data_IF_223741400984
#
_entry.id   IF_223741400984
#
_cell.length_a   1.000
_cell.length_b   1.000
_cell.length_c   1.000
_cell.angle_alpha   90.00
_cell.angle_beta   90.00
_cell.angle_gamma   90.00
#
_symmetry.space_group_name_H-M   'P 1'
#
loop_
_entity.id
_entity.type
_entity.pdbx_description
1 polymer ?
#
# COMPACT_ATOMS: atom_id res chain seq x y z
N UNK A 1 16.45 5.03 -1.63
CA UNK A 1 16.77 5.09 -2.90
C UNK A 1 18.21 5.19 -3.45
N UNK A 2 18.80 6.30 -2.91
CA UNK A 2 20.69 6.80 -3.29
C UNK A 2 21.22 5.84 -2.70
N UNK A 3 21.40 5.50 -1.18
CA UNK A 3 21.94 4.35 -0.15
C UNK A 3 21.63 3.35 -0.84
N UNK A 4 20.51 2.71 -1.82
CA UNK A 4 20.28 1.67 -2.47
C UNK A 4 21.01 1.34 -3.61
N UNK A 5 21.03 2.28 -4.52
CA UNK A 5 21.91 2.18 -5.84
C UNK A 5 22.59 2.92 -5.98
N UNK A 6 23.53 3.96 -4.93
CA UNK A 6 24.80 4.09 -5.32
C UNK A 6 26.11 3.51 -4.20
N UNK A 7 25.17 2.68 -3.23
CA UNK A 7 26.13 2.59 -1.99
C UNK A 7 25.70 0.69 -1.59
N UNK A 8 24.81 0.47 -2.16
CA UNK A 8 24.97 -1.05 -1.63
C UNK A 8 25.07 -1.79 -2.98
N UNK A 9 24.56 -1.40 -4.29
CA UNK A 9 24.65 -2.04 -5.70
C UNK A 9 25.41 -0.85 -6.54
N UNK A 10 26.95 -1.04 -6.16
CA UNK A 10 27.51 -0.22 -7.42
C UNK A 10 27.77 -0.73 -8.34
N UNK A 11 27.68 0.22 -9.61
CA UNK A 11 27.68 -0.81 -11.01
C UNK A 11 25.92 -0.66 -11.56
N UNK A 12 24.86 -0.77 -10.40
CA UNK A 12 23.83 -1.31 -10.87
C UNK A 12 23.21 0.07 -11.84
N UNK A 13 23.70 1.53 -11.88
CA UNK A 13 23.35 2.49 -12.98
C UNK A 13 24.34 2.18 -14.04
N UNK A 14 24.91 1.47 -14.36
CA UNK A 14 26.15 0.58 -15.45
C UNK A 14 24.78 0.28 -16.48
N UNK A 15 24.54 -0.71 -15.56
CA UNK A 15 23.14 -2.21 -16.49
C UNK A 15 21.74 -1.32 -16.62
N UNK A 16 21.42 -0.88 -15.42
CA UNK A 16 19.90 -0.28 -15.85
C UNK A 16 19.97 1.05 -16.13
N UNK A 17 21.07 1.79 -15.90
CA UNK A 17 20.44 3.29 -16.08
C UNK A 17 20.12 4.36 -14.99
N UNK A 18 20.22 5.37 -14.98
CA UNK A 18 18.97 6.01 -14.18
C UNK A 18 17.65 5.96 -13.95
N UNK A 19 16.96 5.01 -14.94
CA UNK A 19 15.23 4.76 -14.72
C UNK A 19 15.61 4.09 -13.63
N UNK A 20 16.64 2.86 -13.07
CA UNK A 20 16.21 2.63 -11.69
C UNK A 20 16.02 2.95 -10.69
N UNK A 21 17.45 3.86 -10.52
CA UNK A 21 16.99 5.39 -9.23
C UNK A 21 15.51 5.47 -9.26
N UNK A 22 14.60 5.94 -10.28
CA UNK A 22 13.54 6.29 -10.64
C UNK A 22 12.44 5.22 -10.06
N UNK A 23 12.66 3.90 -10.27
CA UNK A 23 12.04 2.78 -9.97
C UNK A 23 12.56 2.57 -8.43
N UNK A 24 13.29 2.42 -7.77
CA UNK A 24 13.24 2.17 -6.09
C UNK A 24 12.63 3.81 -5.47
N UNK A 25 13.21 4.72 -5.68
CA UNK A 25 12.25 5.80 -5.32
C UNK A 25 11.03 5.69 -5.44
N UNK A 26 9.93 5.33 -6.44
CA UNK A 26 8.65 5.53 -6.71
C UNK A 26 8.34 4.45 -5.93
N UNK A 27 9.23 3.12 -6.13
CA UNK A 27 8.84 2.01 -4.84
C UNK A 27 8.70 1.97 -3.25
N UNK A 28 9.83 3.05 -2.76
CA UNK A 28 9.84 3.65 -1.38
C UNK A 28 8.41 4.63 -0.75
N UNK A 29 8.10 5.18 -1.96
CA UNK A 29 7.17 6.49 -2.04
C UNK A 29 5.70 5.59 -2.24
N UNK A 30 5.63 4.51 -3.22
CA UNK A 30 4.29 3.22 -2.78
C UNK A 30 4.19 2.87 -1.15
N UNK A 31 5.43 2.29 -0.84
CA UNK A 31 5.36 1.89 0.32
C UNK A 31 5.16 3.46 1.47
N UNK A 32 6.00 3.89 1.63
CA UNK A 32 4.69 5.11 2.14
C UNK A 32 3.89 5.55 2.20
N UNK A 33 3.13 6.12 1.35
CA UNK A 33 1.83 5.88 1.05
C UNK A 33 0.94 4.77 1.66
N UNK A 34 1.61 3.36 1.25
CA UNK A 34 0.99 2.15 1.60
C UNK A 34 0.50 2.73 3.55
N UNK A 35 1.59 2.94 4.20
CA UNK A 35 2.33 3.27 5.93
C UNK A 35 1.41 4.52 6.00
N UNK A 36 0.87 5.49 5.49
CA UNK A 36 -0.13 6.26 5.85
C UNK A 36 -1.16 6.17 5.40
N UNK A 37 -1.79 5.23 4.40
CA UNK A 37 -2.85 4.83 4.30
C UNK A 37 -3.60 4.12 5.43
N UNK A 38 -2.79 2.90 5.93
CA UNK A 38 -3.08 2.14 6.64
C UNK A 38 -3.07 2.93 8.60
N UNK A 39 -2.31 3.95 8.46
CA UNK A 39 -2.01 4.81 9.92
C UNK A 39 -3.53 5.75 9.93
N UNK A 40 -3.63 6.11 8.53
CA UNK A 40 -4.81 7.33 8.39
C UNK A 40 -6.29 6.92 9.08
N UNK A 41 -6.56 5.55 9.01
CA UNK A 41 -7.44 4.58 9.25
C UNK A 41 -7.56 3.73 10.43
N UNK A 42 -6.39 3.84 11.29
CA UNK A 42 -6.24 3.63 12.58
C UNK A 42 -6.79 4.12 13.60
N UNK A 43 -8.30 4.92 13.45
CA UNK A 43 -8.41 5.79 14.01
C UNK A 43 -9.28 5.75 15.66
N UNK A 44 -8.81 4.56 16.23
CA UNK A 44 -8.65 4.78 17.87
C UNK A 44 -7.24 5.27 18.03
N UNK A 45 -6.08 4.74 17.55
CA UNK A 45 -4.83 5.26 18.19
C UNK A 45 -5.07 6.86 17.40
N UNK A 46 -5.44 7.15 16.46
CA UNK A 46 -5.58 8.93 16.19
C UNK A 46 -5.86 9.48 17.16
N UNK A 47 -7.05 9.00 17.70
CA UNK A 47 -7.71 9.61 19.26
C UNK A 47 -6.88 9.57 19.99
N UNK A 48 -6.63 8.34 20.25
CA UNK A 48 -5.82 8.51 21.64
C UNK A 48 -4.32 9.57 21.57
N UNK A 49 -4.09 9.46 20.43
CA UNK A 49 -3.04 10.51 20.18
C UNK A 49 -3.10 11.66 20.51
N UNK A 50 -4.16 12.08 19.55
CA UNK A 50 -4.76 13.04 19.95
C UNK A 50 -5.28 13.87 21.38
N UNK A 51 -5.15 13.09 22.57
CA UNK A 51 -4.90 13.25 23.45
C UNK A 51 -4.09 14.04 23.73
N UNK A 52 -3.21 13.30 23.58
CA UNK A 52 -1.58 13.60 24.11
C UNK A 52 -1.24 14.84 23.57
N UNK A 53 -1.87 15.55 22.50
CA UNK A 53 -1.27 16.63 21.97
C UNK A 53 -2.07 18.09 22.37
N UNK A 54 -1.16 18.90 22.68
CA UNK A 54 -1.80 20.32 23.37
C UNK A 54 -3.32 20.98 22.70
N UNK A 55 -4.22 21.20 23.14
CA UNK A 55 -5.89 21.60 22.20
C UNK A 55 -5.35 22.71 21.74
N UNK A 56 -4.34 23.54 21.97
CA UNK A 56 -3.87 24.98 20.95
C UNK A 56 -3.42 24.62 19.67
N UNK A 57 -3.18 23.46 19.17
CA UNK A 57 -2.38 23.10 18.13
C UNK A 57 -3.57 22.44 17.25
N UNK A 58 -4.61 23.70 16.40
CA UNK A 58 -5.37 23.52 15.92
C UNK A 58 -5.28 22.97 14.51
N UNK A 59 -3.95 22.78 13.88
CA UNK A 59 -3.81 22.03 12.29
C UNK A 59 -3.84 20.54 12.96
N UNK A 60 -3.04 20.11 14.37
CA UNK A 60 -2.83 18.12 14.50
C UNK A 60 -4.60 17.94 14.62
N UNK A 61 -5.58 18.63 15.10
CA UNK A 61 -6.67 18.72 15.57
C UNK A 61 -7.45 18.50 14.08
N UNK A 62 -7.29 19.27 13.10
CA UNK A 62 -8.09 19.42 11.39
C UNK A 62 -7.38 18.17 11.12
N UNK A 63 -5.90 17.92 10.89
CA UNK A 63 -5.69 16.30 10.32
C UNK A 63 -6.42 15.16 10.78
N UNK A 64 -6.20 15.30 12.19
CA UNK A 64 -6.79 13.91 12.70
C UNK A 64 -8.37 13.71 12.06
N UNK A 65 -8.98 15.06 12.45
CA UNK A 65 -10.43 15.05 11.81
C UNK A 65 -10.70 14.83 10.47
N UNK A 66 -9.89 15.20 9.63
CA UNK A 66 -9.75 15.22 8.11
C UNK A 66 -8.71 13.55 7.44
N UNK A 67 -9.05 12.75 8.31
CA UNK A 67 -8.18 11.60 8.11
C UNK A 67 -8.53 10.71 7.32
N UNK A 68 -10.00 10.85 7.03
CA UNK A 68 -10.35 10.22 6.01
C UNK A 68 -10.18 11.05 4.25
N UNK A 69 -10.15 12.31 4.56
CA UNK A 69 -9.62 13.18 3.04
C UNK A 69 -8.33 12.93 2.80
N UNK A 70 -7.37 12.49 3.91
CA UNK A 70 -6.22 12.52 3.77
C UNK A 70 -5.96 10.96 3.56
N UNK A 71 -6.71 9.76 3.87
CA UNK A 71 -6.82 8.29 3.05
C UNK A 71 -6.69 8.65 1.64
N UNK A 72 -7.71 9.38 1.58
CA UNK A 72 -8.44 9.36 -0.18
C UNK A 72 -7.47 9.99 -1.16
N UNK A 73 -6.64 11.10 -0.21
CA UNK A 73 -5.64 12.00 -1.00
C UNK A 73 -4.21 10.79 -1.19
N UNK A 74 -3.89 10.11 -0.08
CA UNK A 74 -2.45 9.20 -0.07
C UNK A 74 -3.26 7.97 -1.14
N UNK A 75 -4.48 7.43 -1.21
CA UNK A 75 -4.88 6.15 -2.38
C UNK A 75 -4.43 7.18 -3.71
N UNK A 76 -4.35 8.08 -3.82
CA UNK A 76 -4.39 9.02 -5.34
C UNK A 76 -2.56 9.00 -5.41
N UNK A 77 -2.06 9.17 -4.31
CA UNK A 77 -0.28 9.65 -4.19
C UNK A 77 0.33 8.12 -4.38
N UNK A 78 -0.50 7.06 -3.81
CA UNK A 78 0.06 5.70 -3.92
C UNK A 78 -0.29 5.39 -5.89
N UNK A 79 -1.62 5.59 -6.38
CA UNK A 79 -1.62 5.29 -7.20
C UNK A 79 -0.18 6.05 -9.05
N UNK A 80 0.03 7.19 -8.66
CA UNK A 80 0.58 8.48 -8.83
C UNK A 80 1.93 8.38 -8.90
N UNK A 81 2.81 7.39 -7.55
CA UNK A 81 3.76 6.92 -7.71
C UNK A 81 4.02 5.59 -7.89
N UNK A 82 3.03 4.25 -8.23
CA UNK A 82 2.99 3.25 -8.43
C UNK A 82 3.22 3.10 -10.24
N UNK A 83 2.44 4.19 -10.84
CA UNK A 83 2.46 4.26 -12.24
C UNK A 83 4.28 4.84 -12.75
N UNK A 84 5.03 5.40 -11.68
CA UNK A 84 5.91 5.97 -12.15
C UNK A 84 7.02 4.97 -11.68
N UNK A 85 6.74 4.44 -10.76
CA UNK A 85 7.39 3.27 -10.60
C UNK A 85 7.69 2.19 -11.72
N UNK A 86 6.56 2.21 -12.10
CA UNK A 86 6.27 0.65 -13.50
C UNK A 86 6.80 1.17 -14.67
N UNK A 87 6.65 2.67 -14.99
CA UNK A 87 7.06 3.22 -16.26
C UNK A 87 8.84 3.35 -15.89
N UNK A 88 9.20 3.29 -14.64
CA UNK A 88 11.26 3.38 -15.15
C UNK A 88 11.00 1.51 -14.84
N UNK A 89 10.44 1.31 -14.58
CA UNK A 89 10.77 -0.71 -14.42
C UNK A 89 10.73 -1.46 -16.25
N UNK A 90 9.93 -0.58 -16.66
CA UNK A 90 9.57 -0.74 -17.89
C UNK A 90 10.39 -0.13 -19.31
N UNK A 91 11.42 0.82 -18.91
CA UNK A 91 11.97 1.50 -19.27
C UNK A 91 13.74 1.38 -19.04
N UNK A 92 13.55 0.42 -17.92
CA UNK A 92 15.29 0.34 -16.95
C UNK A 92 15.38 -1.00 -17.14
N UNK A 93 14.78 -1.29 -15.80
CA UNK A 93 15.03 -2.49 -15.63
C UNK A 93 14.95 -3.69 -16.15
N UNK A 94 13.65 -4.05 -16.93
CA UNK A 94 13.54 -5.29 -17.92
C UNK A 94 14.45 -5.16 -18.88
N UNK A 95 14.44 -3.99 -19.62
CA UNK A 95 15.30 -3.72 -21.03
C UNK A 95 16.82 -4.11 -20.38
N UNK A 96 17.37 -3.43 -19.32
CA UNK A 96 18.50 -4.09 -18.65
C UNK A 96 19.04 -5.16 -18.26
N UNK A 97 18.05 -6.20 -17.79
CA UNK A 97 18.14 -7.82 -17.78
C UNK A 97 18.10 -8.70 -19.09
N UNK A 98 17.35 -7.94 -20.17
CA UNK A 98 17.07 -8.60 -21.33
C UNK A 98 18.69 -8.23 -22.06
N UNK A 99 19.11 -7.03 -22.28
CA UNK A 99 20.36 -6.64 -23.19
C UNK A 99 21.40 -6.79 -22.54
N UNK A 100 21.81 -6.86 -21.22
CA UNK A 100 22.99 -7.72 -20.65
C UNK A 100 23.32 -8.63 -20.53
N UNK A 101 24.49 -9.98 -20.12
CA UNK A 101 24.79 -10.83 -20.12
C UNK A 101 23.99 -11.25 -18.92
N UNK A 102 23.75 -12.42 -18.76
CA UNK A 102 23.12 -13.46 -17.36
C UNK A 102 24.18 -12.67 -15.97
N UNK A 103 25.84 -13.40 -16.36
CA UNK A 103 26.90 -12.58 -16.17
C UNK A 103 27.10 -11.59 -15.18
N UNK A 104 26.53 -10.68 -16.26
CA UNK A 104 27.01 -8.60 -15.48
C UNK A 104 25.67 -8.64 -14.89
N UNK A 105 24.61 -9.30 -15.05
CA UNK A 105 23.25 -8.81 -14.37
C UNK A 105 23.50 -9.62 -12.75
N UNK A 106 24.18 -10.64 -12.50
CA UNK A 106 24.03 -11.33 -11.62
C UNK A 106 25.59 -10.69 -10.79
N UNK A 107 25.92 -10.37 -11.59
CA UNK A 107 27.07 -9.41 -10.62
C UNK A 107 26.58 -8.29 -9.67
N UNK A 108 25.71 -7.55 -10.51
CA UNK A 108 25.27 -6.32 -9.17
C UNK A 108 23.47 -7.11 -8.64
N UNK A 109 23.02 -8.04 -9.22
CA UNK A 109 21.99 -8.20 -7.90
C UNK A 109 22.05 -8.79 -6.85
N UNK A 110 21.52 -8.49 -5.58
CA UNK A 110 21.70 -8.83 -4.14
C UNK A 110 21.29 -9.95 -4.24
N UNK A 111 19.90 -10.70 -4.85
CA UNK A 111 19.98 -12.49 -4.38
C UNK A 111 21.04 -13.21 -5.00
N UNK A 112 21.86 -13.03 -5.92
CA UNK A 112 23.17 -13.77 -6.36
C UNK A 112 24.24 -13.75 -5.33
N UNK A 113 24.39 -12.25 -4.86
CA UNK A 113 25.36 -11.83 -4.00
C UNK A 113 25.14 -11.41 -2.84
N UNK A 114 24.22 -12.54 -1.76
CA UNK A 114 23.36 -12.08 -0.63
C UNK A 114 25.01 -12.10 0.48
N UNK A 115 25.57 -12.31 0.30
CA UNK A 115 27.02 -12.74 1.20
C UNK A 115 27.72 -11.04 1.26
N UNK A 116 27.97 -10.62 -0.14
CA UNK A 116 28.91 -9.37 -0.37
C UNK A 116 28.64 -8.47 -0.50
N UNK A 117 27.04 -8.39 -0.71
CA UNK A 117 26.02 -7.28 -0.55
C UNK A 117 25.83 -6.30 0.43
N UNK A 118 26.31 -5.17 1.01
CA UNK A 118 26.25 -4.54 2.56
C UNK A 118 24.72 -4.22 2.41
N UNK A 119 24.22 -4.44 3.84
CA UNK A 119 22.81 -4.39 4.19
C UNK A 119 21.73 -5.52 3.94
N UNK A 120 22.36 -6.44 2.90
CA UNK A 120 21.36 -7.29 2.50
C UNK A 120 21.09 -8.38 3.70
N UNK A 121 19.59 -8.79 3.78
CA UNK A 121 19.10 -9.10 4.96
C UNK A 121 19.11 -10.51 4.32
N UNK A 122 20.11 -11.66 4.81
CA UNK A 122 19.79 -13.05 4.31
C UNK A 122 18.80 -13.75 4.90
N UNK A 123 17.88 -13.69 4.90
CA UNK A 123 16.33 -14.45 4.82
C UNK A 123 15.84 -14.66 3.52
N UNK A 124 16.08 -16.33 3.35
CA UNK A 124 15.79 -17.18 1.85
C UNK A 124 14.47 -17.21 1.83
N UNK A 125 14.07 -16.48 1.12
CA UNK A 125 12.29 -16.76 0.82
C UNK A 125 12.37 -17.56 -0.57
N UNK A 126 13.47 -18.61 -0.48
CA UNK A 126 12.91 -19.37 -2.21
C UNK A 126 11.94 -19.83 -2.46
N UNK A 127 10.57 -19.95 -1.69
CA UNK A 127 9.46 -20.26 -1.87
C UNK A 127 8.96 -19.07 -2.94
N UNK A 128 8.81 -17.74 -2.94
CA UNK A 128 8.84 -17.16 -3.54
C UNK A 128 9.29 -16.41 -5.07
N UNK A 129 10.95 -17.12 -4.72
CA UNK A 129 12.03 -16.10 -5.70
C UNK A 129 11.77 -17.21 -7.00
N UNK A 130 10.70 -16.35 -8.34
CA UNK A 130 10.83 -16.51 -9.09
C UNK A 130 11.27 -15.33 -10.49
N UNK A 131 12.21 -15.68 -11.28
CA UNK A 131 12.94 -16.98 -11.53
C UNK A 131 13.91 -16.80 -10.23
N UNK A 132 14.41 -18.72 -10.27
CA UNK A 132 15.43 -18.62 -8.95
C UNK A 132 16.32 -17.73 -9.60
N UNK A 133 17.07 -17.60 -8.34
CA UNK A 133 18.29 -16.22 -8.16
C UNK A 133 19.76 -17.34 -7.80
N UNK A 134 20.77 -17.49 -8.33
CA UNK A 134 21.57 -16.32 -9.69
C UNK A 134 20.56 -16.73 -10.83
N UNK A 135 20.38 -15.81 -11.95
CA UNK A 135 19.94 -16.44 -13.11
C UNK A 135 20.86 -17.27 -13.95
N UNK A 136 20.02 -18.57 -14.35
CA UNK A 136 20.55 -19.24 -14.93
C UNK A 136 20.35 -19.12 -16.50
N UNK A 137 19.76 -18.16 -16.75
CA UNK A 137 19.32 -18.06 -18.54
C UNK A 137 18.91 -16.79 -18.37
N UNK A 138 19.16 -16.17 -19.80
CA UNK A 138 18.49 -15.12 -20.66
C UNK A 138 17.29 -15.02 -20.10
N UNK A 139 16.54 -14.00 -20.07
CA UNK A 139 15.56 -13.83 -19.93
C UNK A 139 14.88 -13.15 -20.75
N UNK A 140 13.86 -12.99 -21.71
CA UNK A 140 13.24 -11.82 -22.70
C UNK A 140 12.47 -10.68 -21.85
N UNK A 141 12.36 -9.92 -22.76
CA UNK A 141 11.39 -8.75 -21.97
C UNK A 141 9.54 -9.27 -21.22
N UNK A 142 9.25 -10.31 -22.07
CA UNK A 142 8.37 -10.77 -21.64
C UNK A 142 8.29 -11.66 -20.36
N UNK A 143 9.36 -12.21 -20.33
CA UNK A 143 9.99 -13.76 -19.65
C UNK A 143 9.68 -12.77 -18.57
N UNK A 144 10.63 -11.66 -18.11
CA UNK A 144 10.53 -11.08 -16.77
C UNK A 144 9.25 -10.26 -16.50
N UNK A 145 8.20 -9.53 -17.31
CA UNK A 145 6.99 -9.15 -16.93
C UNK A 145 6.20 -9.99 -16.37
N UNK A 146 5.85 -11.06 -17.57
CA UNK A 146 4.85 -11.73 -16.86
C UNK A 146 5.44 -13.35 -16.39
N UNK A 147 6.02 -13.96 -16.28
CA UNK A 147 7.57 -15.14 -15.36
C UNK A 147 7.97 -14.57 -14.46
N UNK A 148 8.00 -13.34 -13.84
CA UNK A 148 8.84 -13.29 -12.47
C UNK A 148 8.17 -12.74 -11.47
N UNK A 149 8.51 -13.13 -10.20
CA UNK A 149 7.46 -12.79 -9.45
C UNK A 149 7.27 -11.50 -9.25
N UNK A 150 8.10 -10.52 -9.65
CA UNK A 150 8.01 -9.17 -9.29
C UNK A 150 7.18 -8.31 -10.49
N UNK A 151 7.35 -9.07 -11.57
CA UNK A 151 6.19 -8.84 -13.04
C UNK A 151 4.99 -9.16 -12.50
N UNK A 152 4.48 -10.29 -12.17
CA UNK A 152 3.42 -10.74 -12.10
C UNK A 152 2.49 -10.39 -10.80
N UNK A 153 3.59 -10.00 -9.61
CA UNK A 153 2.87 -9.32 -8.47
C UNK A 153 2.55 -7.87 -8.27
N UNK A 154 3.56 -7.17 -9.27
CA UNK A 154 3.51 -6.07 -10.21
C UNK A 154 2.02 -5.46 -10.56
N UNK A 155 1.66 -6.68 -11.96
CA UNK A 155 0.33 -6.13 -12.49
C UNK A 155 -0.54 -6.62 -11.67
N UNK A 156 -0.63 -7.75 -10.91
CA UNK A 156 -1.51 -7.94 -9.85
C UNK A 156 -1.91 -6.55 -9.08
N UNK A 157 -1.02 -6.29 -8.80
CA UNK A 157 -0.99 -4.63 -7.70
C UNK A 157 -1.67 -3.84 -8.61
N UNK A 158 -1.20 -3.53 -9.59
CA UNK A 158 -1.88 -2.61 -10.64
C UNK A 158 -2.91 -2.53 -10.90
N UNK A 159 -4.02 -4.17 -10.84
CA UNK A 159 -5.20 -4.46 -11.29
C UNK A 159 -6.17 -3.71 -9.67
N UNK A 160 -5.39 -4.40 -9.01
CA UNK A 160 -5.81 -4.01 -7.33
C UNK A 160 -6.00 -2.87 -7.53
N UNK A 161 -5.00 -2.02 -7.82
CA UNK A 161 -5.45 -0.46 -7.20
C UNK A 161 -6.22 0.22 -8.51
N UNK A 162 -6.16 -0.18 -9.19
CA UNK A 162 -6.97 0.48 -10.49
C UNK A 162 -8.88 0.10 -10.30
N UNK A 163 -8.98 -1.11 -9.92
CA UNK A 163 -10.14 -1.47 -9.36
C UNK A 163 -11.12 -0.85 -7.82
N UNK A 164 -9.94 -0.63 -6.65
CA UNK A 164 -9.99 -0.06 -5.67
C UNK A 164 -10.23 1.76 -6.23
N UNK A 165 -10.07 2.04 -6.98
CA UNK A 165 -9.60 3.76 -7.29
C UNK A 165 -10.99 3.60 -8.23
N UNK A 166 -11.06 3.29 -9.10
CA UNK A 166 -12.43 2.91 -9.82
C UNK A 166 -13.86 2.88 -8.72
N UNK A 167 -13.63 1.48 -8.26
CA UNK A 167 -15.29 1.56 -6.91
C UNK A 167 -15.07 2.63 -5.97
N UNK A 168 -13.55 3.26 -5.37
CA UNK A 168 -13.50 4.27 -4.97
C UNK A 168 -13.90 5.99 -4.92
N UNK A 169 -14.59 5.57 -6.40
CA UNK A 169 -14.71 6.83 -6.97
C UNK A 169 -16.46 7.66 -6.30
N UNK A 170 -16.25 8.80 -5.97
CA UNK A 170 -17.60 9.51 -5.61
C UNK A 170 -18.86 8.78 -5.88
N UNK A 171 -18.76 9.23 -7.35
CA UNK A 171 -20.53 8.74 -7.94
C UNK A 171 -20.50 6.93 -7.64
N UNK A 172 -19.48 6.39 -8.27
CA UNK A 172 -19.45 4.88 -7.81
C UNK A 172 -19.65 4.52 -6.36
N UNK A 173 -19.35 4.79 -5.46
CA UNK A 173 -19.37 4.70 -4.04
C UNK A 173 -20.80 5.08 -3.27
N UNK A 174 -21.19 6.36 -4.05
CA UNK A 174 -22.84 6.34 -3.73
C UNK A 174 -23.59 5.68 -4.59
N UNK A 175 -23.75 5.46 -5.49
CA UNK A 175 -24.91 4.20 -6.40
C UNK A 175 -24.53 2.87 -5.79
N UNK A 176 -23.25 2.05 -5.60
CA UNK A 176 -22.82 1.15 -5.35
C UNK A 176 -22.28 0.76 -4.47
N UNK A 177 -22.71 1.35 -2.81
CA UNK A 177 -21.91 1.40 -1.66
C UNK A 177 -21.54 -0.08 -1.25
N UNK A 178 -22.23 -1.15 -1.65
CA UNK A 178 -21.72 -2.82 -1.24
C UNK A 178 -20.37 -3.11 -1.94
N UNK A 179 -20.90 -2.87 -3.44
CA UNK A 179 -19.35 -3.49 -4.29
C UNK A 179 -18.49 -2.89 -3.95
N UNK A 180 -17.88 -1.22 -3.88
CA UNK A 180 -17.12 -0.43 -2.97
C UNK A 180 -16.48 -1.36 -1.45
N UNK A 181 -17.56 -1.39 -0.76
CA UNK A 181 -17.27 -2.10 0.27
C UNK A 181 -16.77 -3.49 0.18
N UNK A 182 -17.08 -4.21 -0.41
CA UNK A 182 -16.73 -5.49 -0.38
C UNK A 182 -15.32 -5.71 -1.43
N UNK A 183 -15.05 -4.77 -2.25
CA UNK A 183 -13.59 -5.05 -3.26
C UNK A 183 -12.89 -4.45 -2.22
N UNK A 184 -12.98 -3.07 -1.56
CA UNK A 184 -12.22 -2.50 -0.60
C UNK A 184 -11.54 -3.36 0.37
N UNK A 185 -12.59 -4.01 0.88
CA UNK A 185 -12.12 -4.79 2.63
C UNK A 185 -11.16 -6.17 1.85
N UNK A 186 -11.80 -6.91 0.60
CA UNK A 186 -10.84 -7.76 0.01
C UNK A 186 -9.27 -7.51 -0.23
N UNK A 187 -9.69 -6.22 -1.00
CA UNK A 187 -8.22 -5.24 -1.35
C UNK A 187 -6.92 -5.33 -0.16
N UNK A 188 -7.71 -4.88 1.05
CA UNK A 188 -6.60 -4.79 1.91
C UNK A 188 -5.56 -5.86 2.52
N UNK A 189 -6.17 -7.28 2.87
CA UNK A 189 -5.45 -8.08 3.06
C UNK A 189 -4.45 -8.28 1.62
N UNK A 190 -4.97 -8.55 0.42
CA UNK A 190 -4.77 -8.78 -0.74
C UNK A 190 -3.71 -7.73 -1.19
N UNK A 191 -3.68 -6.66 -0.91
CA UNK A 191 -2.61 -5.94 -0.98
C UNK A 191 -1.37 -6.04 -0.30
N UNK A 192 -1.49 -6.26 1.10
CA UNK A 192 -0.21 -6.74 1.49
C UNK A 192 0.53 -7.91 1.21
N UNK A 193 -0.09 -8.92 0.97
CA UNK A 193 0.43 -10.40 -0.02
C UNK A 193 0.82 -9.61 -0.97
N UNK A 194 0.39 -9.25 -1.77
CA UNK A 194 0.83 -8.95 -3.02
C UNK A 194 2.38 -8.11 -2.93
N UNK A 195 2.34 -7.17 -2.31
CA UNK A 195 3.21 -6.25 -1.79
C UNK A 195 4.81 -6.53 -1.21
N UNK A 196 4.49 -8.44 -0.40
CA UNK A 196 5.24 -9.03 0.07
C UNK A 196 6.02 -9.54 -0.82
N UNK A 197 4.93 -10.38 -1.83
CA UNK A 197 5.41 -11.27 -2.97
C UNK A 197 6.43 -10.46 -4.04
N UNK A 198 5.77 -9.27 -4.35
CA UNK A 198 6.77 -8.16 -5.23
C UNK A 198 7.80 -7.77 -5.00
N UNK A 199 8.38 -7.64 -3.56
CA UNK A 199 9.73 -7.27 -2.82
C UNK A 199 10.36 -8.44 -2.82
N UNK A 200 9.51 -9.54 -2.69
CA UNK A 200 10.66 -11.16 -2.47
C UNK A 200 11.23 -11.49 -3.21
N UNK A 201 11.73 -11.05 -4.34
CA UNK A 201 12.67 -11.30 -5.01
C UNK A 201 14.41 -11.30 -4.88
N UNK A 202 14.31 -9.62 -4.55
CA UNK A 202 15.53 -9.65 -3.66
C UNK A 202 16.48 -8.98 -5.00
N UNK A 203 15.97 -8.91 -6.11
CA UNK A 203 17.05 -8.24 -6.99
C UNK A 203 18.11 -7.37 -7.10
N UNK A 204 16.92 -6.21 -6.65
CA UNK A 204 17.93 -4.78 -5.93
C UNK A 204 17.61 -4.28 -4.51
N UNK A 205 17.80 -4.04 -3.86
CA UNK A 205 17.23 -4.09 -2.49
C UNK A 205 17.68 -4.69 -1.05
N UNK A 206 17.29 -4.49 0.31
CA UNK A 206 18.19 -4.98 1.33
C UNK A 206 17.83 -6.41 1.74
N UNK A 207 17.28 -7.41 0.85
CA UNK A 207 17.15 -9.14 0.54
C UNK A 207 15.65 -9.47 2.01
N UNK A 208 15.41 -8.55 2.16
CA UNK A 208 13.71 -8.62 2.81
C UNK A 208 12.46 -7.91 2.37
N UNK A 209 11.46 -8.12 1.86
CA UNK A 209 10.36 -7.51 1.99
C UNK A 209 10.33 -5.91 2.31
N UNK A 210 10.90 -4.62 2.35
CA UNK A 210 10.21 -3.35 2.84
C UNK A 210 9.16 -3.73 2.91
N UNK A 211 8.04 -3.69 2.66
CA UNK A 211 6.83 -3.35 3.27
C UNK A 211 6.84 -4.05 4.81
N UNK A 212 7.23 -4.73 5.07
CA UNK A 212 7.31 -5.81 6.37
C UNK A 212 7.92 -4.38 7.31
N UNK A 213 8.86 -3.81 7.17
CA UNK A 213 9.76 -2.92 7.96
C UNK A 213 8.51 -1.73 8.15
N UNK A 214 8.32 -1.09 6.72
CA UNK A 214 8.05 -0.20 6.70
C UNK A 214 6.41 0.28 6.98
N UNK A 215 5.95 -0.53 6.76
CA UNK A 215 4.24 -0.68 6.61
C UNK A 215 3.70 -2.06 8.15
N UNK A 216 4.83 -2.55 8.63
CA UNK A 216 4.57 -3.28 9.53
C UNK A 216 3.67 -2.72 10.72
N UNK A 217 4.56 -1.61 11.37
CA UNK A 217 3.98 -0.87 12.54
C UNK A 217 2.49 -0.27 12.57
N UNK A 218 2.14 0.53 11.30
CA UNK A 218 1.08 0.92 10.55
C UNK A 218 0.16 0.03 10.61
N UNK A 219 0.47 -1.17 9.91
CA UNK A 219 -0.79 -2.70 9.33
C UNK A 219 -0.72 -2.94 10.90
N UNK A 220 -0.15 -3.15 11.78
CA UNK A 220 -0.28 -3.81 13.65
C UNK A 220 -1.25 -2.55 14.10
N UNK A 221 -1.18 -1.64 13.96
CA UNK A 221 -2.01 -0.10 14.55
C UNK A 221 -3.58 -0.58 14.10
N UNK A 222 -3.30 -0.73 12.87
CA UNK A 222 -4.71 -0.76 12.13
C UNK A 222 -5.21 -1.79 12.42
N UNK A 223 -4.41 -3.27 12.47
CA UNK A 223 -5.31 -3.85 12.75
C UNK A 223 -5.99 -4.54 13.98
N UNK A 224 -5.20 -3.90 15.14
CA UNK A 224 -5.61 -4.12 16.08
C UNK A 224 -6.88 -3.24 16.48
N UNK A 225 -7.00 -1.99 15.88
CA UNK A 225 -7.94 -1.42 15.62
C UNK A 225 -9.22 -1.88 15.34
N UNK A 226 -8.68 -2.60 14.04
CA UNK A 226 -10.04 -3.49 13.48
C UNK A 226 -10.67 -4.63 14.21
N UNK A 227 -9.92 -5.34 15.30
CA UNK A 227 -10.21 -6.47 15.74
C UNK A 227 -10.53 -5.27 17.26
N UNK A 228 -10.53 -4.78 17.99
CA UNK A 228 -11.15 -3.49 18.75
C UNK A 228 -12.41 -3.18 18.50
N UNK A 229 -12.62 -2.74 17.74
CA UNK A 229 -13.70 -2.46 16.69
C UNK A 229 -14.88 -3.69 16.69
N UNK A 230 -14.17 -4.86 16.19
CA UNK A 230 -15.19 -6.11 15.97
C UNK A 230 -15.48 -6.56 17.61
N UNK A 231 -14.67 -6.70 18.19
CA UNK A 231 -15.00 -7.40 19.47
C UNK A 231 -15.94 -6.57 20.20
N UNK A 232 -15.71 -4.84 20.33
CA UNK A 232 -16.51 -4.30 20.91
C UNK A 232 -18.25 -4.40 20.49
N UNK A 233 -18.16 -4.49 18.90
CA UNK A 233 -19.84 -5.01 18.43
C UNK A 233 -19.98 -6.31 18.78
N UNK A 234 -19.17 -7.21 18.62
CA UNK A 234 -19.66 -8.72 19.22
C UNK A 234 -19.85 -8.77 20.75
N UNK A 235 -18.94 -8.26 21.70
CA UNK A 235 -19.45 -8.38 23.51
C UNK A 235 -20.13 -7.42 23.61
N UNK A 236 -20.44 -5.85 23.05
CA UNK A 236 -21.11 -4.90 24.01
C UNK A 236 -22.21 -4.37 22.92
N UNK A 237 -22.01 -4.33 22.18
CA UNK A 237 -22.68 -3.34 21.20
C UNK A 237 -23.53 -3.58 19.87
N UNK A 238 -23.93 -5.14 19.71
CA UNK A 238 -24.24 -5.51 18.33
C UNK A 238 -25.70 -5.53 18.65
N UNK A 239 -26.29 -5.36 19.37
CA UNK A 239 -27.53 -5.32 20.02
C UNK A 239 -28.73 -4.45 18.83
N UNK A 240 -29.27 -4.93 17.42
CA UNK A 240 -30.44 -3.75 17.27
C UNK A 240 -31.13 -2.84 18.15
N UNK A 241 -30.74 -1.98 17.78
CA UNK A 241 -31.33 -0.68 18.13
C UNK A 241 -32.23 0.01 17.02
N UNK A 242 -33.62 -0.03 17.45
CA UNK A 242 -34.55 0.88 16.92
C UNK A 242 -34.49 2.74 17.12
N UNK A 243 -34.55 3.37 15.60
CA UNK A 243 -34.80 4.54 14.99
C UNK A 243 -36.57 5.02 15.96
N UNK A 244 -36.30 5.93 17.24
CA UNK A 244 -37.62 5.95 17.99
C UNK A 244 -38.00 7.21 17.46
N UNK A 245 -37.11 8.36 17.15
CA UNK A 245 -37.31 9.73 16.11
C UNK A 245 -36.12 10.52 15.94
N UNK A 246 -36.77 11.16 14.43
CA UNK A 246 -35.74 11.62 13.31
C UNK A 246 -36.21 12.83 13.31
N UNK A 247 -35.25 14.01 13.37
CA UNK A 247 -35.67 15.27 12.82
C UNK A 247 -34.71 15.73 11.81
N UNK A 248 -34.94 16.05 10.93
CA UNK A 248 -34.06 16.67 9.49
C UNK A 248 -34.52 17.70 9.17
N UNK A 249 -33.78 18.61 9.13
CA UNK A 249 -34.07 20.07 8.75
C UNK A 249 -33.67 20.15 7.39
N UNK A 250 -34.81 20.48 6.73
CA UNK A 250 -35.01 21.09 5.19
C UNK A 250 -33.70 21.80 5.15
N UNK A 251 -32.80 20.92 3.60
CA UNK A 251 -31.79 21.81 3.07
C UNK A 251 -32.27 22.88 2.08
N UNK A 252 -31.74 24.28 2.12
CA UNK A 252 -31.84 25.55 1.39
C UNK A 252 -32.77 25.65 -0.56
N UNK A 253 -32.10 24.02 -0.80
CA UNK A 253 -33.10 23.42 -1.85
C UNK A 253 -33.76 22.94 -2.03
N UNK A 254 -33.51 21.79 -1.54
CA UNK A 254 -34.30 19.98 -1.21
C UNK A 254 -34.60 19.81 0.04
N UNK A 255 -35.58 18.86 0.23
CA UNK A 255 -36.20 18.34 1.74
C UNK A 255 -35.03 16.71 1.99
N UNK A 256 -34.81 16.52 0.77
CA UNK A 256 -34.17 15.48 0.80
C UNK A 256 -32.43 15.58 0.87
N UNK A 257 -31.95 16.83 0.93
CA UNK A 257 -30.29 16.96 0.88
C UNK A 257 -30.72 18.17 2.86
N UNK A 258 -31.58 17.83 3.39
CA UNK A 258 -31.31 18.34 4.78
C UNK A 258 -30.52 17.78 5.50
N UNK A 259 -29.74 18.29 6.80
CA UNK A 259 -29.74 17.90 7.58
C UNK A 259 -29.85 17.56 8.55
N UNK A 260 -29.36 16.14 9.43
CA UNK A 260 -29.82 15.76 10.62
C UNK A 260 -29.63 15.99 11.87
N UNK A 261 -30.47 16.63 12.32
CA UNK A 261 -31.03 17.43 13.83
C UNK A 261 -30.98 16.51 15.05
N UNK A 262 -31.44 16.08 14.88
CA UNK A 262 -32.32 15.09 16.25
C UNK A 262 -32.39 13.23 15.32
N UNK A 263 -31.24 12.50 16.37
CA UNK A 263 -31.89 10.94 15.92
C UNK A 263 -32.17 10.51 17.35
N UNK A 264 -33.29 9.82 17.86
CA UNK A 264 -33.56 9.40 19.27
C UNK A 264 -33.38 7.82 19.00
N UNK A 265 -32.38 6.80 19.72
CA UNK A 265 -32.60 5.36 19.52
C UNK A 265 -33.16 4.93 20.85
N UNK A 266 -33.55 3.97 20.48
CA UNK A 266 -34.38 2.59 21.35
C UNK A 266 -33.00 2.49 22.39
N UNK A 267 -33.12 1.56 23.86
CA UNK A 267 -31.90 0.82 24.38
C UNK A 267 -31.46 -0.05 23.73
N UNK A 268 -30.34 -1.09 23.73
CA UNK A 268 -29.70 -1.32 23.51
C UNK A 268 -30.81 -3.07 24.56
N UNK A 269 -31.36 -3.86 23.97
CA UNK A 269 -31.87 -5.45 24.56
C UNK A 269 -30.49 -5.38 25.23
#
# INVERSE_FOLDING_TARGET
ALEVCMIMYPGVLGIFGWPIYIARAGGCGALLWTALLFFSMARTFLRVLMRSVPITSRWAHQLADSHKELHVFFGQMLLATSLVHIFAHCIGTIPGIETHSKEEVNSVIGCANRETTPGYINAPISWLELPSCPLKKQHTYQEILFASMPGISGIALLLVICVVAFTGRQDQRTKRFDIFWYVHNAAIPLWLLLLFAHGSNGWVGVGFPLVVMVCGLPVALYSVDRIGRLLRYYLFAGGRVKVLDVVIRPGKSDVCKGALVHLSLSRPP
#
